data_IF_078103925520
#
_entry.id   IF_078103925520
#
_cell.length_a   1.000
_cell.length_b   1.000
_cell.length_c   1.000
_cell.angle_alpha   90.00
_cell.angle_beta   90.00
_cell.angle_gamma   90.00
#
_symmetry.space_group_name_H-M   'P 1'
#
loop_
_entity.id
_entity.type
_entity.pdbx_description
1 polymer ?
#
# COMPACT_ATOMS: atom_id res chain seq x y z
N UNK A 1 -10.11 24.71 -20.40
CA UNK A 1 -10.38 24.63 -19.15
C UNK A 1 -10.07 25.23 -18.20
N UNK A 2 -8.65 25.66 -18.21
CA UNK A 2 -7.62 26.23 -16.96
C UNK A 2 -8.37 28.04 -17.24
N UNK A 3 -8.70 28.58 -18.57
CA UNK A 3 -9.10 29.80 -18.36
C UNK A 3 -10.39 29.72 -18.22
N UNK A 4 -11.51 28.48 -18.38
CA UNK A 4 -13.09 28.53 -18.19
C UNK A 4 -12.96 28.89 -16.42
N UNK A 5 -11.84 28.07 -15.58
CA UNK A 5 -12.27 27.92 -14.21
C UNK A 5 -11.59 29.21 -13.77
N UNK A 6 -10.29 29.83 -14.25
CA UNK A 6 -10.17 31.55 -13.71
C UNK A 6 -10.91 32.63 -14.00
N UNK A 7 -11.81 32.06 -15.06
CA UNK A 7 -13.37 33.02 -15.43
C UNK A 7 -14.24 32.80 -14.41
N UNK A 8 -14.28 31.82 -13.71
CA UNK A 8 -15.83 31.62 -13.22
C UNK A 8 -15.27 31.77 -11.97
N UNK A 9 -14.15 31.48 -11.41
CA UNK A 9 -13.34 32.09 -9.97
C UNK A 9 -13.18 33.51 -9.65
N UNK A 10 -13.61 34.43 -10.70
CA UNK A 10 -13.82 36.15 -11.17
C UNK A 10 -15.09 36.38 -10.48
N UNK A 11 -16.06 35.51 -10.85
CA UNK A 11 -17.00 35.96 -10.92
C UNK A 11 -17.91 36.21 -9.31
N UNK A 12 -17.87 37.23 -8.74
CA UNK A 12 -18.88 37.65 -7.46
C UNK A 12 -19.92 37.01 -7.01
N UNK A 13 -20.50 36.61 -8.15
CA UNK A 13 -22.24 35.61 -7.55
C UNK A 13 -21.77 34.73 -7.55
N UNK A 14 -20.63 33.70 -7.14
CA UNK A 14 -20.35 31.86 -7.68
C UNK A 14 -20.58 31.84 -5.95
N UNK A 15 -21.23 31.04 -6.02
CA UNK A 15 -22.40 29.84 -4.96
C UNK A 15 -20.52 29.48 -3.96
N UNK A 16 -20.61 30.32 -2.81
CA UNK A 16 -19.52 29.58 -1.85
C UNK A 16 -19.11 28.11 -2.06
N UNK A 17 -19.32 27.24 -2.13
CA UNK A 17 -19.30 25.67 -2.71
C UNK A 17 -18.63 25.46 -3.81
N UNK A 18 -19.12 26.23 -4.99
CA UNK A 18 -18.06 25.90 -5.91
C UNK A 18 -17.13 26.57 -5.97
N UNK A 19 -17.31 27.73 -5.59
CA UNK A 19 -15.77 28.67 -5.23
C UNK A 19 -14.74 27.76 -4.32
N UNK A 20 -15.04 26.83 -3.95
CA UNK A 20 -13.95 26.13 -2.64
C UNK A 20 -13.86 24.78 -3.77
N UNK A 21 -14.36 24.53 -4.34
CA UNK A 21 -13.97 23.40 -5.67
C UNK A 21 -12.96 24.11 -6.84
N UNK A 22 -13.37 24.90 -7.23
CA UNK A 22 -12.60 25.54 -8.49
C UNK A 22 -11.45 25.85 -7.53
N UNK A 23 -11.15 26.30 -6.27
CA UNK A 23 -9.95 26.74 -5.74
C UNK A 23 -9.49 25.42 -5.39
N UNK A 24 -9.72 24.56 -5.48
CA UNK A 24 -9.19 23.16 -4.75
C UNK A 24 -8.82 22.30 -6.12
N UNK A 25 -9.45 22.82 -7.32
CA UNK A 25 -9.15 22.14 -8.56
C UNK A 25 -7.52 23.34 -9.27
N UNK A 26 -7.68 24.79 -8.70
CA UNK A 26 -6.76 25.30 -9.11
C UNK A 26 -5.57 24.72 -8.68
N UNK A 27 -5.60 24.54 -7.05
CA UNK A 27 -4.43 24.22 -6.31
C UNK A 27 -4.22 22.80 -6.27
N UNK A 28 -4.90 21.93 -7.25
CA UNK A 28 -4.20 20.58 -7.63
C UNK A 28 -4.43 20.55 -9.36
N UNK A 29 -4.16 21.76 -10.24
CA UNK A 29 -3.96 21.60 -11.76
C UNK A 29 -3.16 20.84 -11.99
N UNK A 30 -1.99 21.19 -11.61
CA UNK A 30 -0.97 20.35 -12.58
C UNK A 30 -0.84 18.62 -11.92
N UNK A 31 -1.54 18.21 -11.31
CA UNK A 31 -1.49 16.81 -10.71
C UNK A 31 -2.73 16.39 -11.73
N UNK A 32 -4.30 17.38 -11.75
CA UNK A 32 -4.37 16.86 -12.62
C UNK A 32 -4.87 16.35 -13.79
N UNK A 33 -3.95 17.16 -14.42
CA UNK A 33 -3.51 17.41 -15.75
C UNK A 33 -2.17 16.52 -16.66
N UNK A 34 -1.64 16.08 -15.52
CA UNK A 34 -0.27 15.26 -15.80
C UNK A 34 -0.81 14.54 -16.95
N UNK A 35 -1.65 13.65 -16.85
CA UNK A 35 -1.99 12.63 -17.91
C UNK A 35 -1.74 13.22 -19.54
N UNK A 36 -1.88 14.12 -19.30
CA UNK A 36 -1.60 15.39 -21.07
C UNK A 36 -0.05 15.31 -21.17
N UNK A 37 0.90 15.42 -20.47
CA UNK A 37 2.70 15.14 -20.65
C UNK A 37 2.81 13.63 -20.72
N UNK A 38 2.26 13.29 -19.78
CA UNK A 38 2.45 11.22 -19.38
C UNK A 38 1.27 10.55 -19.67
N UNK A 39 1.06 10.26 -21.17
CA UNK A 39 -0.01 9.00 -20.80
C UNK A 39 0.29 7.80 -20.58
N UNK A 40 1.21 7.34 -20.09
CA UNK A 40 1.58 6.58 -18.97
C UNK A 40 0.60 6.18 -17.81
N UNK A 41 0.79 7.82 -17.42
CA UNK A 41 -0.62 7.68 -15.88
C UNK A 41 -1.77 7.36 -16.42
N UNK A 42 -2.18 6.11 -15.97
CA UNK A 42 -4.12 6.29 -16.13
C UNK A 42 -4.37 7.74 -15.53
N UNK A 43 -5.79 8.12 -15.76
CA UNK A 43 -7.17 8.51 -15.22
C UNK A 43 -7.62 8.40 -14.06
N UNK A 44 -7.30 7.05 -13.96
CA UNK A 44 -8.34 6.18 -12.73
C UNK A 44 -7.59 6.47 -11.55
N UNK A 45 -8.45 5.88 -10.45
CA UNK A 45 -7.89 5.68 -9.43
C UNK A 45 -7.98 4.26 -9.06
N UNK A 46 -7.87 3.45 -9.84
CA UNK A 46 -8.38 1.91 -9.51
C UNK A 46 -7.25 1.04 -9.29
N UNK A 47 -6.34 1.48 -9.61
CA UNK A 47 -4.66 0.51 -8.74
C UNK A 47 -4.26 0.80 -7.53
N UNK A 48 -5.10 2.37 -6.65
CA UNK A 48 -4.63 2.56 -5.22
C UNK A 48 -6.00 2.02 -4.57
N UNK A 49 -7.03 2.14 -5.48
CA UNK A 49 -8.63 1.57 -4.96
C UNK A 49 -8.23 -0.01 -4.63
N UNK A 50 -7.84 -0.92 -5.92
CA UNK A 50 -7.46 -2.42 -5.68
C UNK A 50 -6.35 -2.27 -4.56
N UNK A 51 -5.22 -1.47 -4.01
CA UNK A 51 -4.14 -1.03 -3.26
C UNK A 51 -4.90 -1.04 -1.65
N UNK A 52 -6.00 -0.59 -1.59
CA UNK A 52 -6.57 0.31 -0.22
C UNK A 52 -7.71 -0.94 0.12
N UNK A 53 -8.53 -1.89 -0.65
CA UNK A 53 -9.44 -3.15 -0.65
C UNK A 53 -8.95 -4.16 0.21
N UNK A 54 -7.68 -4.83 0.36
CA UNK A 54 -7.18 -5.50 1.31
C UNK A 54 -7.36 -5.06 2.76
N UNK A 55 -6.64 -3.87 3.27
CA UNK A 55 -6.60 -3.09 4.68
C UNK A 55 -8.30 -2.76 4.81
N UNK A 56 -9.44 -2.46 3.93
CA UNK A 56 -10.44 -2.28 4.36
C UNK A 56 -10.92 -3.38 4.58
N UNK A 57 -11.01 -4.74 4.03
CA UNK A 57 -12.00 -5.44 4.39
C UNK A 57 -11.42 -6.50 5.80
N UNK A 58 -10.07 -6.43 5.60
CA UNK A 58 -9.47 -7.00 6.98
C UNK A 58 -10.28 -6.22 8.05
N UNK A 59 -9.85 -5.03 8.04
CA UNK A 59 -10.85 -3.76 9.37
C UNK A 59 -12.18 -4.18 9.46
N UNK A 60 -12.86 -4.53 8.78
CA UNK A 60 -14.61 -4.95 9.05
C UNK A 60 -14.35 -6.85 9.22
N UNK A 61 -13.59 -7.48 9.26
CA UNK A 61 -13.74 -8.84 9.34
C UNK A 61 -13.14 -8.77 10.93
N UNK A 62 -12.15 -7.32 11.15
CA UNK A 62 -11.44 -7.57 12.51
C UNK A 62 -12.13 -7.01 13.79
N UNK A 63 -13.43 -6.38 13.28
CA UNK A 63 -14.42 -5.14 13.84
C UNK A 63 -13.49 -4.19 14.29
N UNK A 64 -12.38 -3.26 13.91
CA UNK A 64 -11.80 -2.95 13.63
C UNK A 64 -10.51 -3.06 14.62
N UNK A 65 -9.65 -2.10 14.81
CA UNK A 65 -8.20 -1.83 15.34
C UNK A 65 -8.20 -1.98 16.95
N UNK A 66 -9.56 -1.97 17.65
CA UNK A 66 -9.32 -1.70 19.20
C UNK A 66 -8.42 -1.11 19.90
N UNK A 67 -7.62 -0.25 19.34
CA UNK A 67 -6.83 0.91 19.77
C UNK A 67 -5.56 1.37 18.58
N UNK A 68 -5.40 2.51 18.69
CA UNK A 68 -4.65 3.38 18.41
C UNK A 68 -3.13 2.82 17.78
N UNK A 69 -3.00 1.89 18.43
CA UNK A 69 -1.39 1.68 18.75
C UNK A 69 -1.51 0.21 17.14
N UNK A 70 -2.80 -0.63 17.48
CA UNK A 70 -3.08 -1.54 16.76
C UNK A 70 -3.38 -1.50 15.53
N UNK A 71 -4.48 0.19 15.24
CA UNK A 71 -4.34 0.61 13.99
C UNK A 71 -3.06 1.01 13.09
N UNK A 72 -2.54 1.65 14.14
CA UNK A 72 -0.82 2.16 13.50
C UNK A 72 0.21 0.94 13.07
N UNK A 73 -0.10 -0.08 13.63
CA UNK A 73 0.64 -1.53 13.52
C UNK A 73 0.01 -2.00 12.41
N UNK A 74 -1.12 -2.21 11.77
CA UNK A 74 -2.07 -2.73 11.35
C UNK A 74 -1.73 -1.69 10.15
N UNK A 75 -2.17 -0.93 9.80
CA UNK A 75 -1.56 0.48 8.61
C UNK A 75 0.11 -0.12 8.38
N UNK A 76 1.07 -0.41 9.10
CA UNK A 76 2.62 -0.56 8.90
C UNK A 76 2.60 -1.75 8.47
N UNK A 77 2.21 -2.81 8.56
CA UNK A 77 2.11 -4.06 7.99
C UNK A 77 1.76 -4.61 6.66
N UNK A 78 0.17 -3.57 6.45
CA UNK A 78 -0.14 -3.54 5.27
C UNK A 78 0.79 -2.95 4.41
N UNK A 79 1.31 -1.95 4.28
CA UNK A 79 2.08 -1.00 3.65
C UNK A 79 3.56 -1.87 3.24
N UNK A 80 4.30 -2.35 4.25
CA UNK A 80 4.85 -2.99 3.93
C UNK A 80 4.82 -4.46 3.27
N UNK A 81 3.82 -5.39 3.33
CA UNK A 81 3.43 -6.28 2.69
C UNK A 81 3.32 -5.90 1.35
N UNK A 82 2.08 -5.22 1.08
CA UNK A 82 2.02 -4.77 -0.20
C UNK A 82 3.02 -4.11 -1.22
N UNK A 83 3.98 -3.32 -0.40
CA UNK A 83 5.04 -3.05 -1.31
C UNK A 83 6.39 -4.44 -1.36
N UNK A 84 6.49 -5.22 -0.48
CA UNK A 84 6.98 -6.63 -0.81
C UNK A 84 6.23 -7.14 -1.95
N UNK A 85 4.88 -7.61 -1.90
CA UNK A 85 4.00 -8.07 -3.08
C UNK A 85 4.65 -7.02 -4.49
N UNK A 86 4.55 -5.97 -4.43
CA UNK A 86 4.35 -5.32 -5.53
C UNK A 86 5.92 -5.62 -6.23
N UNK A 87 6.79 -5.37 -5.53
CA UNK A 87 7.98 -6.03 -6.04
C UNK A 87 8.30 -7.74 -6.65
N UNK A 88 6.96 -8.20 -6.14
CA UNK A 88 6.65 -9.89 -6.86
C UNK A 88 7.62 -11.07 -5.55
N UNK A 89 7.94 -10.31 -4.84
CA UNK A 89 8.47 -11.16 -3.61
C UNK A 89 6.98 -11.15 -2.92
N UNK A 90 7.07 -12.85 -2.36
CA UNK A 90 5.94 -13.52 -1.51
C UNK A 90 6.12 -13.02 -0.09
N UNK A 91 4.84 -12.14 0.63
CA UNK A 91 5.37 -11.80 1.58
C UNK A 91 5.07 -12.61 2.90
N UNK A 92 4.56 -13.54 2.57
CA UNK A 92 4.77 -14.88 3.67
C UNK A 92 6.04 -15.23 4.07
N UNK A 93 6.82 -15.61 3.01
CA UNK A 93 8.10 -16.01 2.37
C UNK A 93 8.99 -14.95 3.37
N UNK A 94 8.77 -13.45 3.10
CA UNK A 94 9.78 -12.76 3.33
C UNK A 94 9.25 -12.47 4.85
N UNK A 95 8.17 -12.26 5.55
CA UNK A 95 7.64 -12.07 6.64
C UNK A 95 7.95 -12.91 7.63
N UNK A 96 8.42 -14.24 7.37
CA UNK A 96 8.92 -15.53 8.00
C UNK A 96 10.73 -15.57 8.36
N UNK A 97 10.96 -15.08 7.52
CA UNK A 97 12.58 -14.72 6.93
C UNK A 97 13.08 -13.56 7.60
N UNK A 98 12.11 -12.43 8.22
CA UNK A 98 12.34 -11.23 8.88
C UNK A 98 12.04 -11.82 10.45
N UNK A 99 11.00 -12.46 10.74
CA UNK A 99 11.50 -12.99 12.39
C UNK A 99 11.92 -13.66 12.65
N UNK A 100 12.36 -14.72 12.05
CA UNK A 100 13.75 -15.35 11.97
C UNK A 100 15.38 -14.57 12.52
N UNK A 101 15.01 -13.94 11.65
CA UNK A 101 16.24 -13.29 11.76
C UNK A 101 16.18 -11.98 13.12
N UNK A 102 15.15 -11.88 13.16
CA UNK A 102 14.54 -11.11 14.64
C UNK A 102 15.25 -11.93 15.97
N UNK A 103 14.34 -13.60 15.60
CA UNK A 103 14.88 -14.25 16.80
C UNK A 103 16.35 -14.31 16.63
N UNK A 104 17.02 -14.64 16.04
CA UNK A 104 18.40 -15.07 16.06
C UNK A 104 19.31 -13.74 16.40
N UNK A 105 19.19 -12.62 16.48
CA UNK A 105 19.19 -11.10 16.96
C UNK A 105 18.61 -10.83 18.52
N UNK A 106 18.08 -11.81 18.80
CA UNK A 106 17.63 -11.68 20.49
C UNK A 106 16.42 -10.87 20.70
N UNK A 107 15.45 -11.41 19.65
CA UNK A 107 13.89 -10.81 19.49
C UNK A 107 14.07 -9.35 18.93
N UNK A 108 15.24 -8.60 19.10
CA UNK A 108 15.63 -7.48 18.37
C UNK A 108 15.41 -6.97 16.34
N UNK A 109 14.94 -5.94 15.86
CA UNK A 109 15.98 -6.12 14.51
C UNK A 109 16.74 -6.66 14.22
N UNK A 110 17.25 -6.92 13.34
CA UNK A 110 18.47 -7.31 12.37
C UNK A 110 19.30 -6.15 12.30
N UNK A 111 20.47 -6.06 12.80
CA UNK A 111 21.66 -5.00 12.38
C UNK A 111 21.52 -4.16 11.15
N UNK A 112 21.58 -5.22 10.00
CA UNK A 112 21.72 -5.33 8.86
C UNK A 112 19.99 -5.37 8.25
N UNK A 113 19.24 -4.25 7.75
CA UNK A 113 17.98 -4.52 7.68
C UNK A 113 17.79 -4.23 5.89
N UNK A 114 19.10 -3.59 5.39
CA UNK A 114 19.22 -3.96 3.80
C UNK A 114 18.84 -4.54 3.04
N UNK A 115 18.80 -6.45 3.50
CA UNK A 115 19.32 -7.42 2.89
C UNK A 115 17.46 -7.68 3.15
N UNK A 116 16.59 -7.22 3.52
CA UNK A 116 14.78 -7.37 3.82
C UNK A 116 14.09 -5.98 3.12
N UNK A 117 15.45 -5.49 2.15
CA UNK A 117 14.50 -4.06 1.21
C UNK A 117 14.57 -4.55 -0.31
N UNK A 118 13.47 -4.37 -0.78
CA UNK A 118 13.71 -5.18 -2.07
C UNK A 118 14.35 -4.43 -3.02
N UNK A 119 14.84 -3.38 -2.52
CA UNK A 119 15.49 -2.55 -3.65
C UNK A 119 17.16 -2.49 -2.93
N UNK A 120 17.19 -3.29 -1.63
CA UNK A 120 18.95 -3.62 -1.16
C UNK A 120 18.94 -5.13 -1.05
N UNK A 121 18.14 -6.12 -1.82
CA UNK A 121 18.23 -7.55 -1.42
C UNK A 121 19.28 -7.63 -3.01
N UNK A 122 20.37 -8.69 -2.84
CA UNK A 122 20.86 -9.35 -3.52
C UNK A 122 20.43 -10.27 -4.37
N UNK A 123 20.45 -10.47 -6.06
CA UNK A 123 19.36 -11.38 -6.90
C UNK A 123 19.45 -12.66 -6.13
N UNK A 124 20.33 -13.72 -5.93
CA UNK A 124 19.69 -14.53 -5.35
C UNK A 124 18.65 -14.58 -4.39
N UNK A 125 18.88 -13.29 -2.92
CA UNK A 125 18.00 -13.43 -2.14
C UNK A 125 16.77 -12.85 -2.67
N UNK A 126 17.03 -12.03 -3.49
CA UNK A 126 15.75 -11.85 -4.58
C UNK A 126 14.75 -12.82 -4.89
N UNK A 127 15.43 -13.20 -5.64
CA UNK A 127 14.64 -15.27 -6.31
C UNK A 127 14.13 -15.82 -5.51
N UNK A 128 15.13 -16.62 -4.29
CA UNK A 128 14.33 -17.22 -3.12
C UNK A 128 12.93 -16.89 -2.10
N UNK A 129 13.35 -15.64 -2.44
CA UNK A 129 11.65 -14.53 -1.64
C UNK A 129 10.58 -15.16 -2.77
N UNK A 130 10.70 -14.41 -3.98
CA UNK A 130 9.68 -15.56 -4.98
C UNK A 130 9.42 -16.37 -4.97
N UNK A 131 9.76 -17.62 -4.59
CA UNK A 131 9.29 -19.00 -4.49
C UNK A 131 7.56 -19.09 -3.84
N UNK A 132 7.26 -19.33 -4.70
CA UNK A 132 5.52 -19.47 -2.96
C UNK A 132 6.40 -20.44 -2.31
N UNK A 133 5.98 -20.22 -0.73
CA UNK A 133 6.44 -21.30 -0.02
C UNK A 133 5.70 -22.57 -0.46
N UNK A 134 6.33 -23.94 0.00
CA UNK A 134 5.60 -25.11 -0.61
C UNK A 134 4.35 -25.19 0.28
N UNK A 135 3.12 -25.28 -0.24
CA UNK A 135 1.83 -25.53 0.05
C UNK A 135 2.23 -26.69 1.48
N UNK A 136 1.89 -26.41 2.60
CA UNK A 136 2.08 -27.25 3.42
C UNK A 136 0.38 -27.56 3.07
N UNK A 137 0.72 -28.66 2.38
CA UNK A 137 -0.57 -30.07 3.05
C UNK A 137 -0.88 -30.55 4.07
N UNK A 138 -1.11 -29.33 5.19
CA UNK A 138 -1.26 -29.67 6.54
C UNK A 138 -2.72 -28.83 7.12
N UNK A 139 -3.78 -30.22 7.01
CA UNK A 139 -5.07 -30.15 7.77
C UNK A 139 -5.82 -31.32 7.06
N UNK A 140 -5.01 -32.04 6.81
CA UNK A 140 -5.54 -33.45 6.50
C UNK A 140 -5.20 -34.34 7.75
N UNK A 141 -6.23 -34.52 9.30
CA UNK A 141 -5.97 -35.22 9.98
C UNK A 141 -6.44 -34.83 10.83
N UNK A 142 -7.54 -33.75 10.75
CA UNK A 142 -8.25 -33.71 12.48
C UNK A 142 -9.54 -35.02 12.43
N UNK A 143 -9.44 -36.49 11.43
CA UNK A 143 -10.46 -37.16 12.07
C UNK A 143 -11.39 -37.13 13.70
N UNK A 144 -12.40 -37.26 13.80
CA UNK A 144 -13.40 -37.12 14.96
C UNK A 144 -13.15 -38.51 15.60
N UNK A 145 -12.44 -38.98 16.58
CA UNK A 145 -13.06 -39.93 17.38
C UNK A 145 -13.41 -39.07 18.69
#
# INVERSE_FOLDING_TARGET
MAASRDAELAESSLKIAARKVLQSMKRHWSGLTVFVDHPEVPMDNNAAERAIRPPVVGRKNFYGSGSRWSGELAATMFSLLMTVKHWGINPRTWLTAYLRACAANGNQAPAELSVFLPWGMAAQGLAAMRRAAPNHACLAGIDSS
#
